data_IF_853063512083
#
_entry.id   IF_853063512083
#
_cell.length_a   1.000
_cell.length_b   1.000
_cell.length_c   1.000
_cell.angle_alpha   90.00
_cell.angle_beta   90.00
_cell.angle_gamma   90.00
#
_symmetry.space_group_name_H-M   'P 1'
#
loop_
_entity.id
_entity.type
_entity.pdbx_description
1 polymer ?
#
# COMPACT_ATOMS: atom_id res chain seq x y z
N UNK A 1 16.53 6.04 -1.77
CA UNK A 1 15.93 5.68 -0.39
C UNK A 1 15.06 6.60 -0.30
N UNK A 2 14.44 6.28 0.97
CA UNK A 2 12.95 6.37 1.12
C UNK A 2 13.68 8.12 1.96
N UNK A 3 12.93 9.35 1.87
CA UNK A 3 13.43 10.72 2.89
C UNK A 3 12.79 9.95 3.91
N UNK A 4 13.26 10.01 5.12
CA UNK A 4 12.99 9.95 6.56
C UNK A 4 12.45 11.09 7.12
N UNK A 5 11.46 11.10 8.24
CA UNK A 5 10.67 12.14 8.89
C UNK A 5 11.60 12.76 9.59
N UNK A 6 12.94 11.90 9.96
CA UNK A 6 14.44 13.12 10.83
C UNK A 6 15.21 13.65 9.76
N UNK A 7 14.89 13.58 8.57
CA UNK A 7 15.09 14.38 7.80
C UNK A 7 15.21 15.78 7.15
N UNK A 8 13.62 15.45 7.51
CA UNK A 8 12.79 16.60 7.45
C UNK A 8 12.17 17.12 8.50
N UNK A 9 12.75 17.79 9.37
CA UNK A 9 11.99 17.75 11.08
C UNK A 9 11.23 18.81 10.96
N UNK A 10 10.50 20.06 10.08
CA UNK A 10 9.96 20.38 9.86
C UNK A 10 8.62 20.07 9.26
N UNK A 11 8.25 18.77 8.73
CA UNK A 11 6.95 18.30 8.51
C UNK A 11 6.80 17.56 9.81
N UNK A 12 7.45 17.46 11.02
CA UNK A 12 6.42 17.52 12.32
C UNK A 12 5.75 17.93 13.09
N UNK A 13 5.79 19.17 12.59
CA UNK A 13 4.94 20.32 12.93
C UNK A 13 3.42 20.02 12.85
N UNK A 14 3.16 19.49 12.05
CA UNK A 14 1.64 18.64 11.51
C UNK A 14 1.69 17.37 10.96
N UNK A 15 1.65 16.58 11.70
CA UNK A 15 1.58 14.65 11.57
C UNK A 15 0.33 14.53 10.80
N UNK A 16 -0.61 15.05 11.08
CA UNK A 16 -1.78 14.88 10.48
C UNK A 16 -1.53 14.76 9.12
N UNK A 17 -1.15 16.07 8.71
CA UNK A 17 -0.98 16.24 6.87
C UNK A 17 0.11 15.52 6.41
N UNK A 18 1.12 14.71 7.27
CA UNK A 18 2.45 14.47 6.63
C UNK A 18 2.19 13.21 5.86
N UNK A 19 3.97 13.11 5.05
CA UNK A 19 3.67 12.21 4.04
C UNK A 19 4.31 11.13 4.22
N UNK A 20 4.48 10.05 3.80
CA UNK A 20 5.88 9.58 3.54
C UNK A 20 6.28 8.84 2.53
N UNK A 21 7.38 9.05 1.92
CA UNK A 21 7.61 8.72 0.84
C UNK A 21 8.91 7.69 1.15
N UNK A 22 8.68 6.92 -0.02
CA UNK A 22 9.68 5.44 -0.02
C UNK A 22 9.88 4.88 -1.62
N UNK A 23 11.05 4.55 -1.85
CA UNK A 23 11.34 3.70 -3.19
C UNK A 23 11.33 2.57 -2.82
N UNK A 24 10.66 1.58 -4.07
CA UNK A 24 10.63 0.26 -4.04
C UNK A 24 12.26 -0.25 -4.93
N UNK A 25 12.65 -0.96 -4.15
CA UNK A 25 13.39 -1.95 -5.07
C UNK A 25 13.18 -2.39 -6.67
N UNK A 26 11.75 -3.27 -6.56
CA UNK A 26 11.15 -3.31 -7.32
C UNK A 26 9.78 -2.80 -7.86
N UNK A 27 9.17 -3.14 -9.33
CA UNK A 27 7.80 -2.59 -9.11
C UNK A 27 6.99 -3.53 -8.39
N UNK A 28 6.57 -3.22 -7.83
CA UNK A 28 5.11 -3.31 -6.90
C UNK A 28 3.84 -2.39 -6.27
N UNK A 29 3.12 -2.64 -5.92
CA UNK A 29 1.83 -2.23 -4.98
C UNK A 29 2.38 -2.04 -4.03
N UNK A 30 1.84 -1.35 -3.01
CA UNK A 30 2.10 -0.73 -1.61
C UNK A 30 1.46 -2.40 -0.76
N UNK A 31 3.01 -2.24 -0.12
CA UNK A 31 2.78 -3.34 0.33
C UNK A 31 2.31 -3.70 1.71
N UNK A 32 1.74 -4.70 2.33
CA UNK A 32 1.17 -4.83 3.81
C UNK A 32 1.70 -4.17 4.79
N UNK A 33 3.47 -4.36 4.73
CA UNK A 33 4.33 -3.66 5.91
C UNK A 33 4.20 -2.12 5.45
N UNK A 34 3.73 -1.22 3.98
CA UNK A 34 3.57 0.11 3.90
C UNK A 34 2.02 0.54 4.68
N UNK A 35 1.05 -0.49 4.39
CA UNK A 35 -0.24 0.01 4.95
C UNK A 35 0.03 -0.51 6.81
N UNK A 36 0.62 -1.02 6.97
CA UNK A 36 0.49 -1.34 8.86
C UNK A 36 1.23 0.30 9.02
N UNK A 37 2.57 0.40 8.57
CA UNK A 37 3.16 1.75 8.95
C UNK A 37 1.85 3.07 8.71
N UNK A 38 1.52 3.27 7.87
CA UNK A 38 0.30 3.97 7.49
C UNK A 38 -0.53 3.91 8.76
N UNK A 39 -1.49 3.16 8.88
CA UNK A 39 -2.19 2.51 10.14
C UNK A 39 -1.59 3.06 11.44
N UNK A 40 -0.94 2.42 11.74
CA UNK A 40 -0.30 2.67 13.20
C UNK A 40 0.04 4.22 13.12
N UNK A 41 0.64 4.94 12.45
CA UNK A 41 1.50 6.29 12.73
C UNK A 41 0.44 7.12 12.73
N UNK A 42 0.51 8.29 12.93
CA UNK A 42 0.27 9.28 12.80
C UNK A 42 0.17 9.86 11.58
N UNK A 43 0.81 9.66 10.46
CA UNK A 43 1.08 10.45 9.16
C UNK A 43 -0.43 9.85 8.47
N UNK A 44 -0.40 10.33 7.70
CA UNK A 44 -1.85 11.09 6.66
C UNK A 44 -1.61 9.60 5.41
N UNK A 45 -0.86 9.86 4.73
CA UNK A 45 -0.36 8.98 3.95
C UNK A 45 1.01 8.47 3.77
N UNK A 46 0.97 7.51 3.08
CA UNK A 46 2.08 7.12 2.45
C UNK A 46 2.32 6.60 0.79
N UNK A 47 3.34 6.91 0.17
CA UNK A 47 3.79 6.86 -1.18
C UNK A 47 5.28 6.14 -1.47
N UNK A 48 4.90 4.92 -2.14
CA UNK A 48 5.75 4.38 -2.64
C UNK A 48 5.97 4.65 -3.98
N UNK A 49 7.02 4.73 -4.71
CA UNK A 49 7.47 5.10 -6.43
C UNK A 49 8.26 3.88 -6.39
N UNK A 50 8.16 3.39 -7.82
CA UNK A 50 8.78 1.95 -8.29
C UNK A 50 9.90 2.89 -9.11
N UNK A 51 10.76 2.06 -9.69
CA UNK A 51 12.20 2.19 -10.42
C UNK A 51 11.42 2.85 -11.36
N UNK A 52 10.67 2.58 -12.20
CA UNK A 52 9.94 2.99 -13.29
C UNK A 52 9.36 3.88 -13.67
N UNK A 53 9.05 4.43 -12.57
CA UNK A 53 9.13 5.87 -11.80
C UNK A 53 6.58 5.70 -11.52
N UNK A 54 6.90 4.49 -11.61
CA UNK A 54 4.88 4.00 -11.35
C UNK A 54 4.90 4.30 -9.93
N UNK A 55 4.05 4.75 -9.25
CA UNK A 55 3.65 5.30 -8.15
C UNK A 55 2.70 4.38 -7.24
N UNK A 56 2.45 4.50 -5.74
CA UNK A 56 1.04 3.68 -5.37
C UNK A 56 1.22 4.30 -4.07
N UNK A 57 -0.17 4.94 -3.91
CA UNK A 57 -0.18 5.51 -2.36
C UNK A 57 -1.64 5.10 -1.76
N UNK A 58 -1.43 5.44 -0.42
CA UNK A 58 -2.62 5.01 0.30
C UNK A 58 -2.72 6.70 1.49
N UNK A 59 -4.09 6.76 1.23
CA UNK A 59 -3.94 7.76 2.59
C UNK A 59 -5.49 7.83 3.24
N UNK A 60 -5.70 8.28 4.63
CA UNK A 60 -6.85 8.24 5.33
C UNK A 60 -7.71 8.92 4.87
N UNK A 61 -8.85 7.89 5.02
CA UNK A 61 -10.24 9.07 4.91
C UNK A 61 -10.97 9.46 5.87
N UNK A 62 -11.70 10.48 6.00
CA UNK A 62 -12.36 11.38 6.80
C UNK A 62 -12.82 10.05 7.69
N UNK A 63 -13.27 9.08 7.14
CA UNK A 63 -14.23 8.07 8.38
C UNK A 63 -12.70 7.22 8.75
N UNK A 64 -11.59 7.24 9.03
CA UNK A 64 -10.47 6.65 9.03
C UNK A 64 -10.34 6.05 10.94
N UNK A 65 -10.72 5.11 11.35
CA UNK A 65 -10.83 4.97 12.72
C UNK A 65 -9.63 4.10 13.23
N UNK A 66 -8.24 4.42 13.84
CA UNK A 66 -7.92 3.55 14.28
C UNK A 66 -8.33 2.26 14.68
N UNK A 67 -8.59 1.59 15.00
CA UNK A 67 -9.31 0.36 15.67
C UNK A 67 -10.24 -0.79 14.79
N UNK A 68 -10.83 0.14 14.15
CA UNK A 68 -11.46 -0.27 13.25
C UNK A 68 -11.13 -0.79 12.01
N UNK A 69 -9.95 0.44 11.78
CA UNK A 69 -9.05 0.37 10.59
C UNK A 69 -7.88 -0.88 10.72
N UNK A 70 -7.35 -1.34 12.35
CA UNK A 70 -6.05 -2.12 12.12
C UNK A 70 -6.98 -3.46 12.48
N UNK A 71 -8.29 -3.40 12.52
CA UNK A 71 -9.25 -5.05 12.52
C UNK A 71 -8.93 -5.20 11.42
N UNK A 72 -9.90 -4.27 10.20
CA UNK A 72 -10.24 -4.48 9.02
C UNK A 72 -8.60 -4.66 7.85
N UNK A 73 -7.68 -4.39 8.16
CA UNK A 73 -6.30 -4.89 7.74
C UNK A 73 -6.06 -6.01 8.36
N UNK A 74 -6.28 -6.41 9.54
CA UNK A 74 -5.68 -7.87 9.73
C UNK A 74 -6.54 -8.85 9.24
N UNK A 75 -7.58 -8.86 8.60
CA UNK A 75 -8.74 -9.74 7.77
C UNK A 75 -7.93 -9.22 6.43
N UNK A 76 -7.97 -7.60 6.13
CA UNK A 76 -7.54 -7.94 4.90
C UNK A 76 -6.42 -8.76 4.13
N UNK A 77 -5.23 -8.70 5.39
CA UNK A 77 -3.46 -9.34 5.33
C UNK A 77 -4.15 -11.05 5.37
N UNK A 78 -5.16 -11.45 5.97
CA UNK A 78 -5.09 -12.97 6.23
C UNK A 78 -5.56 -12.97 5.09
N UNK A 79 -6.62 -12.40 4.30
CA UNK A 79 -7.41 -13.27 2.91
C UNK A 79 -6.52 -12.57 2.27
N UNK A 80 -5.49 -11.97 2.08
CA UNK A 80 -4.62 -11.94 1.05
C UNK A 80 -3.70 -13.15 0.54
N UNK A 81 -3.28 -13.07 2.22
CA UNK A 81 -2.29 -14.45 2.41
C UNK A 81 -3.05 -15.94 2.39
N UNK A 82 -4.06 -16.33 2.50
CA UNK A 82 -5.21 -17.31 1.74
C UNK A 82 -4.98 -17.52 0.70
N UNK A 83 -5.65 -16.34 -0.09
CA UNK A 83 -5.86 -16.34 -1.22
C UNK A 83 -4.21 -16.66 -1.83
N UNK A 84 -2.97 -16.11 -2.01
CA UNK A 84 -1.80 -16.04 -2.06
C UNK A 84 -1.38 -17.69 -2.21
N UNK A 85 -1.97 -18.01 -1.41
CA UNK A 85 -1.97 -20.10 -1.33
C UNK A 85 -1.71 -21.09 -2.38
N UNK A 86 -3.20 -20.36 -3.11
CA UNK A 86 -3.93 -21.28 -4.18
C UNK A 86 -2.88 -20.53 -5.35
N UNK A 87 -2.04 -19.97 -5.31
CA UNK A 87 -1.35 -19.05 -6.79
C UNK A 87 -0.05 -19.89 -6.95
N UNK A 88 0.27 -20.28 -8.17
CA UNK A 88 0.63 -21.41 -8.94
C UNK A 88 2.40 -20.50 -8.96
N UNK A 89 1.97 -19.47 -9.29
CA UNK A 89 3.39 -18.46 -9.10
C UNK A 89 3.56 -17.51 -8.02
N UNK A 90 3.43 -17.64 -6.88
CA UNK A 90 3.53 -16.52 -5.60
C UNK A 90 4.15 -15.24 -6.09
N UNK A 91 5.21 -15.64 -6.29
CA UNK A 91 6.23 -14.23 -6.34
C UNK A 91 5.85 -13.38 -7.89
N UNK A 92 5.61 -14.04 -8.76
CA UNK A 92 4.80 -13.27 -9.74
C UNK A 92 3.27 -12.73 -9.51
N UNK A 93 3.07 -13.26 -9.13
CA UNK A 93 1.29 -13.41 -9.02
C UNK A 93 0.69 -12.70 -7.85
N UNK A 94 1.69 -12.68 -6.95
CA UNK A 94 1.11 -11.76 -5.65
C UNK A 94 0.98 -10.26 -5.90
N UNK A 95 1.43 -9.91 -6.81
CA UNK A 95 1.60 -8.59 -6.65
C UNK A 95 0.10 -8.02 -7.24
N UNK A 96 0.00 -8.94 -8.45
CA UNK A 96 -1.62 -8.54 -8.96
C UNK A 96 -2.64 -8.41 -7.92
N UNK A 97 -2.36 -9.46 -7.09
CA UNK A 97 -3.12 -10.03 -6.29
C UNK A 97 -3.67 -8.95 -5.12
N UNK A 98 -2.21 -8.61 -4.85
CA UNK A 98 -2.46 -7.47 -4.04
C UNK A 98 -2.86 -6.29 -4.22
N UNK A 99 -2.65 -5.57 -5.41
CA UNK A 99 -3.12 -4.56 -6.36
C UNK A 99 -4.66 -4.41 -6.14
N UNK A 100 -5.01 -5.86 -6.83
CA UNK A 100 -6.30 -6.18 -6.86
C UNK A 100 -7.25 -6.04 -5.69
N UNK A 101 -6.40 -6.71 -4.44
CA UNK A 101 -7.20 -6.49 -3.12
C UNK A 101 -7.53 -4.72 -2.75
N UNK A 102 -5.93 -4.26 -2.62
CA UNK A 102 -6.22 -2.84 -2.22
C UNK A 102 -7.06 -2.37 -3.12
N UNK A 103 -7.70 -2.27 -4.46
CA UNK A 103 -8.27 -1.43 -5.19
C UNK A 103 -9.86 -1.60 -4.31
N UNK A 104 -10.41 -3.09 -4.37
CA UNK A 104 -11.31 -3.17 -3.77
C UNK A 104 -11.47 -3.20 -2.39
N UNK A 105 -10.53 -3.12 -1.06
CA UNK A 105 -11.00 -3.54 -0.37
C UNK A 105 -10.62 -2.37 0.30
N UNK A 106 -9.79 -1.58 0.34
CA UNK A 106 -8.89 -0.32 0.89
C UNK A 106 -9.99 0.43 1.52
N UNK A 107 -11.35 0.75 1.18
CA UNK A 107 -11.94 1.66 1.97
C UNK A 107 -12.44 0.79 3.47
N UNK A 108 -12.60 -0.61 3.20
CA UNK A 108 -12.74 -1.25 4.56
C UNK A 108 -11.92 -0.90 5.47
N UNK A 109 -10.62 -0.18 5.44
CA UNK A 109 -9.44 0.09 6.29
C UNK A 109 -9.33 1.72 6.77
N UNK A 110 -10.57 2.47 6.02
CA UNK A 110 -10.85 3.94 5.77
C UNK A 110 -9.77 4.06 5.41
N UNK A 111 -9.05 3.51 4.35
CA UNK A 111 -8.28 4.30 3.07
C UNK A 111 -8.18 4.54 1.89
N UNK A 112 -7.81 5.79 1.38
CA UNK A 112 -8.04 5.49 0.16
C UNK A 112 -7.04 4.92 -0.72
N UNK A 113 -6.85 3.96 -2.11
CA UNK A 113 -5.81 3.46 -2.49
C UNK A 113 -5.51 4.40 -4.35
N UNK A 114 -4.41 4.89 -4.25
CA UNK A 114 -4.61 5.29 -5.60
C UNK A 114 -2.99 4.85 -6.56
N UNK A 115 -3.24 4.70 -7.46
CA UNK A 115 -1.46 3.96 -7.96
C UNK A 115 -2.00 4.02 -9.68
N UNK A 116 -0.70 4.07 -10.68
CA UNK A 116 -0.61 4.14 -11.89
C UNK A 116 -0.15 3.01 -12.03
N UNK A 117 0.27 1.71 -11.26
CA UNK A 117 0.67 0.81 -11.06
C UNK A 117 -0.17 0.02 -12.35
N UNK A 118 0.40 -0.84 -13.38
CA UNK A 118 -0.21 -1.34 -14.44
C UNK A 118 -0.38 -2.76 -14.65
N UNK A 119 -1.32 -3.16 -13.31
CA UNK A 119 -1.98 -4.55 -13.33
C UNK A 119 -2.34 -5.20 -14.49
N UNK A 120 -2.67 -4.89 -15.49
CA UNK A 120 -3.32 -5.27 -16.49
C UNK A 120 -1.66 -5.92 -16.92
N UNK A 121 -0.77 -4.50 -17.61
CA UNK A 121 0.22 -5.03 -18.16
C UNK A 121 1.15 -6.53 -17.29
N UNK A 122 0.80 -5.59 -16.23
CA UNK A 122 1.88 -7.11 -15.65
C UNK A 122 1.13 -8.63 -16.09
N UNK A 123 -0.25 -8.22 -16.04
CA UNK A 123 -1.23 -9.52 -15.69
C UNK A 123 -0.97 -10.29 -17.35
N UNK A 124 -0.94 -9.41 -18.41
CA UNK A 124 -0.38 -10.02 -19.83
C UNK A 124 0.96 -10.67 -19.66
N UNK A 125 1.81 -10.08 -19.32
CA UNK A 125 3.16 -10.98 -19.46
C UNK A 125 3.08 -11.97 -18.88
N UNK A 126 2.55 -12.60 -17.14
CA UNK A 126 1.85 -13.42 -17.30
C UNK A 126 1.34 -14.83 -17.20
N UNK A 127 0.39 -14.18 -18.35
CA UNK A 127 -0.60 -14.80 -18.82
C UNK A 127 -0.25 -15.57 -20.33
N UNK A 128 0.77 -15.13 -21.12
CA UNK A 128 1.47 -15.64 -22.48
C UNK A 128 2.03 -17.00 -22.34
#
# INVERSE_FOLDING_TARGET
>A
NSCRMNDLPYLDLDEKNTTIFHGHPVSYPLSTADLNTLIESKVSCNIAINPDGEFSLAYKRNDFEPKKSKKAFKEFSMNTAEEAYTLKNRHDEYKLLLDYNLRTDSHKMGLRYVTNYNAFVANKKYSS
#
